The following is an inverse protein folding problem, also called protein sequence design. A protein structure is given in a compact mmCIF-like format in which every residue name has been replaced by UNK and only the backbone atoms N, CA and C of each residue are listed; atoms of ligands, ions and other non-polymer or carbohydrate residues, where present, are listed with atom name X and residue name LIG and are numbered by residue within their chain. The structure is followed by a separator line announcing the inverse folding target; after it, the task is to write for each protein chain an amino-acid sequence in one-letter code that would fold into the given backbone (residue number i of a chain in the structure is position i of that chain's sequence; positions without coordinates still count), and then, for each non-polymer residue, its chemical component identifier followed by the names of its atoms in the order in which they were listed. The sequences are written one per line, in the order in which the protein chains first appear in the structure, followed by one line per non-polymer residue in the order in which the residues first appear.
data_IF_333773485322
#
_entry.id   IF_333773485322
#
_cell.length_a   1.000
_cell.length_b   1.000
_cell.length_c   1.000
_cell.angle_alpha   90.00
_cell.angle_beta   90.00
_cell.angle_gamma   90.00
#
_symmetry.space_group_name_H-M   'P 1'
#
loop_
_entity.id
_entity.type
_entity.pdbx_description
1 polymer ?
#
# COMPACT_ATOMS: atom_id res chain seq x y z
N UNK A 1 -27.32 -7.08 -27.97
CA UNK A 1 -27.37 -6.02 -27.24
C UNK A 1 -27.73 -6.57 -25.81
N UNK A 2 -27.32 -6.04 -24.82
CA UNK A 2 -27.39 -6.29 -23.72
C UNK A 2 -25.58 -7.43 -23.92
N UNK A 3 -24.60 -6.83 -22.68
CA UNK A 3 -23.34 -7.68 -22.65
C UNK A 3 -23.05 -6.94 -21.64
N UNK A 4 -22.28 -5.17 -21.89
CA UNK A 4 -21.68 -4.38 -21.70
C UNK A 4 -22.29 -3.61 -20.04
N UNK A 5 -23.07 -3.92 -19.44
CA UNK A 5 -23.79 -2.88 -18.40
C UNK A 5 -23.64 -3.75 -17.32
N UNK A 6 -23.90 -5.03 -17.12
CA UNK A 6 -23.90 -5.99 -16.32
C UNK A 6 -22.49 -6.01 -15.54
N UNK A 7 -21.52 -6.18 -15.84
CA UNK A 7 -20.17 -6.35 -15.97
C UNK A 7 -19.32 -5.53 -15.27
N UNK A 8 -19.80 -3.87 -15.82
CA UNK A 8 -19.38 -2.83 -15.21
C UNK A 8 -19.89 -2.53 -13.83
N UNK A 9 -20.89 -3.06 -13.79
CA UNK A 9 -21.71 -3.01 -12.18
C UNK A 9 -21.06 -3.86 -11.18
N UNK A 10 -20.80 -5.24 -11.78
CA UNK A 10 -19.97 -6.11 -11.08
C UNK A 10 -18.72 -5.73 -10.01
N UNK A 11 -17.92 -4.86 -11.15
CA UNK A 11 -16.48 -4.69 -11.06
C UNK A 11 -16.76 -3.29 -9.97
N UNK A 12 -17.31 -2.41 -10.05
CA UNK A 12 -17.37 -1.16 -9.25
C UNK A 12 -18.18 -1.77 -7.72
N UNK A 13 -18.86 -2.69 -8.14
CA UNK A 13 -19.56 -3.00 -6.34
C UNK A 13 -18.35 -3.61 -5.59
N UNK A 14 -17.47 -4.88 -6.30
CA UNK A 14 -16.04 -5.36 -5.84
C UNK A 14 -15.71 -4.51 -5.26
N UNK A 15 -15.01 -3.18 -6.01
CA UNK A 15 -14.11 -2.07 -5.80
C UNK A 15 -14.50 -0.80 -4.84
N UNK A 16 -15.95 -0.99 -4.54
CA UNK A 16 -16.39 -0.11 -3.36
C UNK A 16 -16.63 -1.18 -2.14
N UNK A 17 -17.04 -2.33 -1.86
CA UNK A 17 -16.60 -3.41 -0.74
C UNK A 17 -15.34 -3.45 -0.40
N UNK A 18 -14.10 -3.58 -1.24
CA UNK A 18 -12.76 -3.75 -0.81
C UNK A 18 -12.15 -2.00 -0.56
N UNK A 19 -12.79 -1.15 -0.77
CA UNK A 19 -12.38 0.10 -0.07
C UNK A 19 -12.98 0.22 0.88
N UNK A 20 -14.44 -0.07 1.27
CA UNK A 20 -15.46 -0.17 2.69
C UNK A 20 -14.39 -1.04 3.37
N UNK A 21 -13.99 -2.35 2.98
CA UNK A 21 -13.23 -2.83 3.89
C UNK A 21 -11.88 -2.29 4.56
N UNK A 22 -11.50 -1.45 3.40
CA UNK A 22 -10.23 -0.97 3.42
C UNK A 22 -9.91 0.21 4.67
N UNK A 23 -11.11 1.10 4.28
CA UNK A 23 -11.76 2.16 5.31
C UNK A 23 -12.31 1.56 6.79
N UNK A 24 -12.93 0.28 6.69
CA UNK A 24 -13.22 0.30 7.94
C UNK A 24 -12.06 -0.61 8.52
N UNK A 25 -11.17 -1.05 8.13
CA UNK A 25 -9.51 -1.94 8.65
C UNK A 25 -8.87 -0.67 9.66
N UNK A 26 -9.17 0.27 8.68
CA UNK A 26 -8.25 1.91 8.81
C UNK A 26 -8.84 2.11 9.97
N UNK A 27 -9.80 2.67 9.93
CA UNK A 27 -10.74 3.15 11.20
C UNK A 27 -10.25 2.72 12.78
N UNK A 28 -10.50 0.74 12.49
CA UNK A 28 -10.50 -0.26 13.36
C UNK A 28 -8.82 -0.17 14.05
N UNK A 29 -8.20 -0.15 13.29
CA UNK A 29 -6.37 0.23 13.63
C UNK A 29 -6.03 1.82 13.69
N UNK A 30 -6.73 2.91 13.60
CA UNK A 30 -6.61 3.88 14.77
C UNK A 30 -7.65 3.80 15.67
N UNK A 31 -8.33 3.63 16.23
CA UNK A 31 -9.28 2.76 17.11
C UNK A 31 -7.62 2.72 18.12
N UNK A 32 -7.32 1.15 17.75
CA UNK A 32 -6.60 0.47 18.70
C UNK A 32 -5.61 0.89 19.19
N UNK A 33 -4.93 1.81 17.84
CA UNK A 33 -3.50 2.64 18.52
C UNK A 33 -4.04 3.94 19.47
N UNK A 34 -5.36 4.06 19.54
CA UNK A 34 -5.00 5.45 20.22
C UNK A 34 -5.66 4.63 21.29
N UNK A 35 -6.43 3.25 21.43
CA UNK A 35 -6.58 2.48 23.26
C UNK A 35 -5.23 2.36 23.62
N UNK A 36 -4.23 2.07 22.69
CA UNK A 36 -2.88 1.57 22.96
C UNK A 36 -2.35 2.73 23.74
N UNK A 37 -2.44 4.02 22.86
CA UNK A 37 -1.87 5.16 23.60
C UNK A 37 -2.15 5.81 25.22
N UNK A 38 -3.77 5.79 25.03
CA UNK A 38 -4.17 5.91 26.40
C UNK A 38 -3.87 5.03 27.53
N UNK A 39 -3.80 3.42 27.10
CA UNK A 39 -2.70 2.62 28.21
C UNK A 39 -1.77 3.07 28.95
N UNK A 40 -0.71 3.20 27.51
CA UNK A 40 0.74 3.85 28.18
C UNK A 40 0.81 5.05 28.54
N UNK A 41 -0.13 6.02 28.20
CA UNK A 41 0.13 7.53 29.06
C UNK A 41 -0.75 7.97 29.95
N UNK A 42 -1.84 7.60 30.04
CA UNK A 42 -2.82 7.66 31.19
C UNK A 42 -2.94 6.86 32.37
N UNK A 43 -2.68 5.66 31.94
CA UNK A 43 -3.11 3.94 32.70
C UNK A 43 -1.49 3.80 33.45
N UNK A 44 -0.32 4.45 32.53
CA UNK A 44 0.18 4.31 33.07
C UNK A 44 0.93 3.11 32.70
N UNK A 45 0.17 2.08 31.91
CA UNK A 45 0.46 0.60 31.68
C UNK A 45 2.05 0.28 31.03
N UNK A 46 2.61 -0.38 31.19
CA UNK A 46 4.08 -1.09 30.63
C UNK A 46 3.43 -1.12 29.16
N UNK A 47 4.48 -0.66 27.98
CA UNK A 47 4.32 -1.28 26.60
C UNK A 47 4.00 -2.48 26.15
N UNK A 48 4.66 -3.55 26.52
CA UNK A 48 4.18 -5.09 26.72
C UNK A 48 2.41 -5.30 27.00
N UNK A 49 2.14 -4.80 28.31
CA UNK A 49 0.73 -4.99 28.66
C UNK A 49 -0.23 -4.27 28.13
N UNK A 50 0.11 -3.17 27.95
CA UNK A 50 -1.02 -2.53 26.60
C UNK A 50 -0.99 -2.98 25.55
N UNK A 51 -0.27 -3.12 24.68
CA UNK A 51 -0.19 -3.85 23.58
C UNK A 51 -0.51 -5.63 23.47
N UNK A 52 -0.99 -5.93 24.18
CA UNK A 52 -0.84 -7.64 24.18
C UNK A 52 -2.52 -7.20 24.45
N UNK A 53 -2.84 -5.81 25.22
CA UNK A 53 -4.57 -6.33 25.62
C UNK A 53 -5.42 -5.60 24.35
N UNK A 54 -4.77 -4.55 23.69
CA UNK A 54 -5.08 -4.30 22.11
C UNK A 54 -4.80 -5.22 21.07
N UNK A 55 -4.16 -6.44 21.02
CA UNK A 55 -3.88 -7.09 20.04
C UNK A 55 -2.80 -6.36 18.97
N UNK A 56 -2.02 -5.66 18.89
CA UNK A 56 -1.08 -4.86 18.95
C UNK A 56 0.60 -5.79 19.02
N UNK A 57 1.61 -6.14 17.93
CA UNK A 57 2.65 -6.61 18.07
C UNK A 57 3.66 -5.75 18.96
N UNK A 58 4.26 -6.16 19.69
CA UNK A 58 5.52 -5.48 20.95
C UNK A 58 6.42 -4.60 19.88
N UNK A 59 6.60 -5.05 18.59
CA UNK A 59 7.43 -4.35 17.73
C UNK A 59 6.50 -2.89 17.36
N UNK A 60 5.81 -3.27 16.53
CA UNK A 60 4.48 -1.89 16.26
C UNK A 60 4.10 -1.06 17.72
N UNK A 61 3.84 -1.18 18.59
CA UNK A 61 3.79 -0.74 19.89
C UNK A 61 4.90 0.20 20.22
N UNK A 62 6.19 -0.89 20.43
CA UNK A 62 7.19 0.24 20.58
C UNK A 62 8.05 1.54 19.57
N UNK A 63 7.31 0.66 18.03
CA UNK A 63 7.14 1.83 16.98
C UNK A 63 6.31 3.06 17.30
N UNK A 64 5.38 2.84 17.73
CA UNK A 64 4.23 3.77 18.02
C UNK A 64 4.39 4.69 19.23
N UNK A 65 5.19 3.78 20.21
CA UNK A 65 5.48 4.83 21.68
C UNK A 65 6.27 5.62 20.68
N UNK A 66 7.57 5.26 20.31
CA UNK A 66 8.97 6.35 19.70
C UNK A 66 8.17 7.21 19.27
N UNK A 67 7.15 6.88 18.01
CA UNK A 67 6.44 8.04 17.04
C UNK A 67 6.08 9.13 18.21
N UNK A 68 5.03 8.80 19.10
CA UNK A 68 3.65 9.48 19.73
C UNK A 68 5.13 10.55 20.56
N UNK A 69 6.19 9.87 21.23
CA UNK A 69 7.37 10.68 22.09
C UNK A 69 7.61 11.90 21.30
N UNK A 70 8.22 11.81 19.98
CA UNK A 70 8.92 12.00 18.62
C UNK A 70 7.75 13.64 18.44
N UNK A 71 7.07 13.04 18.01
CA UNK A 71 5.67 14.04 17.09
C UNK A 71 4.39 14.44 17.70
N UNK A 72 4.27 13.68 19.23
CA UNK A 72 3.31 13.81 19.91
C UNK A 72 1.74 13.56 19.16
N UNK A 73 2.39 12.12 18.16
CA UNK A 73 0.90 11.87 17.31
C UNK A 73 1.79 10.38 16.44
N UNK A 74 0.91 9.94 16.27
CA UNK A 74 1.63 8.59 15.68
C UNK A 74 1.29 8.72 13.67
N UNK A 75 2.25 9.40 13.08
CA UNK A 75 2.00 9.17 11.80
C UNK A 75 1.80 8.28 11.40
N UNK A 76 0.42 8.10 10.55
CA UNK A 76 0.85 6.97 9.32
C UNK A 76 1.43 7.41 7.62
N UNK A 77 2.59 6.97 7.73
CA UNK A 77 3.23 7.44 6.73
C UNK A 77 2.40 6.61 5.21
N UNK A 78 2.14 7.09 4.41
CA UNK A 78 1.05 6.82 3.55
C UNK A 78 2.42 5.95 2.61
N UNK A 79 2.20 4.91 1.98
CA UNK A 79 3.35 3.88 1.18
C UNK A 79 3.26 4.49 0.12
N UNK A 80 3.40 5.68 -0.41
CA UNK A 80 3.78 5.98 -1.66
C UNK A 80 4.38 4.92 -2.18
N UNK A 81 3.75 4.85 -4.04
CA UNK A 81 4.39 3.86 -4.35
C UNK A 81 5.86 4.40 -4.63
N UNK A 82 6.80 3.31 -4.73
CA UNK A 82 8.25 3.78 -4.63
C UNK A 82 8.13 4.11 -6.43
N UNK A 83 8.83 5.13 -6.69
CA UNK A 83 9.12 5.62 -7.94
C UNK A 83 9.97 4.59 -8.54
N UNK A 84 9.21 4.41 -9.90
CA UNK A 84 9.93 3.11 -10.48
C UNK A 84 8.95 1.47 -10.72
N UNK A 85 7.58 1.91 -10.28
CA UNK A 85 6.65 0.93 -10.52
C UNK A 85 6.48 0.77 -12.18
N UNK A 86 6.03 -0.26 -12.73
CA UNK A 86 5.85 -0.68 -13.79
C UNK A 86 5.01 0.08 -14.73
N UNK A 87 3.50 1.21 -13.95
CA UNK A 87 3.02 1.95 -14.24
C UNK A 87 3.58 3.12 -14.83
N UNK A 88 4.86 3.83 -14.59
CA UNK A 88 5.47 4.50 -14.98
C UNK A 88 5.95 4.41 -16.05
N UNK A 89 5.94 3.11 -16.95
CA UNK A 89 6.35 2.83 -18.56
C UNK A 89 5.35 3.91 -19.27
N UNK A 90 6.12 5.09 -20.28
CA UNK A 90 5.07 5.66 -21.04
C UNK A 90 5.72 4.55 -22.27
N UNK A 91 4.72 5.10 -22.96
CA UNK A 91 4.73 4.79 -24.79
C UNK A 91 6.36 4.83 -25.08
N UNK A 92 6.93 5.67 -24.93
CA UNK A 92 8.59 5.95 -25.52
C UNK A 92 9.09 5.07 -24.78
N UNK A 93 8.73 3.85 -24.18
CA UNK A 93 9.84 3.30 -23.14
C UNK A 93 9.48 1.93 -24.09
N UNK A 94 8.07 1.50 -24.23
CA UNK A 94 7.69 0.49 -25.13
C UNK A 94 8.22 0.63 -26.49
N UNK A 95 8.46 1.70 -27.48
CA UNK A 95 8.89 2.29 -28.80
C UNK A 95 10.30 1.97 -28.67
N UNK A 96 11.00 2.44 -27.24
CA UNK A 96 12.59 1.95 -27.47
C UNK A 96 12.87 0.82 -27.55
N UNK A 97 12.06 -0.35 -26.46
CA UNK A 97 12.39 -1.29 -26.79
C UNK A 97 12.26 -2.44 -28.28
N UNK A 98 11.19 -1.83 -29.00
CA UNK A 98 10.81 -2.12 -30.54
C UNK A 98 11.97 -1.96 -31.02
N UNK A 99 12.20 -0.46 -31.01
CA UNK A 99 13.12 -0.34 -31.95
C UNK A 99 14.40 -0.82 -31.74
N UNK A 100 14.91 -1.29 -30.11
CA UNK A 100 16.09 -2.45 -30.17
C UNK A 100 16.08 -3.61 -30.85
N UNK A 101 14.78 -4.30 -30.45
CA UNK A 101 14.92 -5.44 -31.26
C UNK A 101 15.21 -5.66 -32.52
N UNK A 102 14.06 -4.53 -33.41
CA UNK A 102 14.61 -4.60 -34.64
C UNK A 102 15.79 -4.22 -35.88
N UNK A 103 16.55 -3.38 -34.26
CA UNK A 103 17.47 -3.18 -34.99
C UNK A 103 18.78 -4.65 -34.86
N UNK A 104 18.29 -5.18 -34.24
CA UNK A 104 19.18 -6.31 -33.06
C UNK A 104 18.95 -7.43 -34.92
N UNK A 105 17.85 -7.38 -35.18
CA UNK A 105 17.22 -8.43 -35.73
C UNK A 105 17.86 -8.00 -37.40
N UNK A 106 17.56 -6.81 -38.12
CA UNK A 106 18.41 -6.35 -39.36
C UNK A 106 19.76 -6.33 -39.12
N UNK A 107 20.62 -6.29 -37.99
CA UNK A 107 21.66 -6.98 -37.72
C UNK A 107 22.03 -8.38 -38.08
N UNK A 108 21.41 -9.40 -37.40
CA UNK A 108 20.91 -11.01 -37.14
C UNK A 108 20.70 -11.26 -38.72
N UNK A 109 19.99 -10.22 -39.22
CA UNK A 109 19.57 -10.89 -40.64
C UNK A 109 20.71 -10.43 -41.87
N UNK A 110 21.52 -9.37 -41.68
CA UNK A 110 22.10 -8.91 -42.49
C UNK A 110 23.82 -9.84 -42.26
N UNK A 111 24.07 -10.48 -41.34
CA UNK A 111 25.17 -11.78 -40.70
C UNK A 111 24.74 -13.03 -41.36
N UNK A 112 23.44 -13.32 -41.92
CA UNK A 112 23.35 -14.27 -42.71
C UNK A 112 23.26 -14.30 -43.89
N UNK A 113 23.65 -13.41 -44.09
CA UNK A 113 23.89 -12.73 -45.99
C UNK A 113 25.01 -12.71 -46.21
#
# INVERSE_FOLDING_TARGET
GIDSEDNVQVVLNDEVKKQSSIVAFATMMSEQITQFLIRITENMESVRKAAAAEGITERSAYRYKKQWNEFGTVIRLKRSRKIGTVSQLKDEHGDFLIRLVDKKAEITIAAMH
#
